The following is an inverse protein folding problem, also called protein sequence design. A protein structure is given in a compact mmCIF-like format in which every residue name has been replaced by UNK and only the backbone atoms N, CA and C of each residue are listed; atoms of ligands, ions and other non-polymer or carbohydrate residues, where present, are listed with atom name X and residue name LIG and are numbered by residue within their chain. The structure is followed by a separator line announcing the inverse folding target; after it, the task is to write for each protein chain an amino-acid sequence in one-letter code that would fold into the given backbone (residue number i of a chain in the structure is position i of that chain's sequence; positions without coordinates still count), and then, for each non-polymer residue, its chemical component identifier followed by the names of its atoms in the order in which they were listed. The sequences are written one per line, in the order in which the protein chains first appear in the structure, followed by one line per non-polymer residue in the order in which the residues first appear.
data_IF_762005070479
#
_entry.id   IF_762005070479
#
_cell.length_a   1.000
_cell.length_b   1.000
_cell.length_c   1.000
_cell.angle_alpha   90.00
_cell.angle_beta   90.00
_cell.angle_gamma   90.00
#
_symmetry.space_group_name_H-M   'P 1'
#
loop_
_entity.id
_entity.type
_entity.pdbx_description
1 polymer ?
#
# COMPACT_ATOMS: atom_id res chain seq x y z
N UNK A 1 8.76 18.59 19.39
CA UNK A 1 8.73 17.51 18.29
C UNK A 1 9.16 15.96 18.66
N UNK A 2 8.54 15.13 18.41
CA UNK A 2 8.64 13.23 18.72
C UNK A 2 10.22 12.89 18.93
N UNK A 3 10.23 11.86 20.16
CA UNK A 3 11.43 11.31 20.02
C UNK A 3 11.50 9.92 18.98
N UNK A 4 12.27 9.62 18.54
CA UNK A 4 12.27 7.97 18.44
C UNK A 4 11.11 6.95 19.02
N UNK A 5 11.34 7.23 20.17
CA UNK A 5 10.25 6.25 21.26
C UNK A 5 8.82 6.56 20.56
N UNK A 6 8.90 7.80 20.64
CA UNK A 6 7.57 8.08 20.56
C UNK A 6 6.85 7.74 19.48
N UNK A 7 7.73 7.46 17.93
CA UNK A 7 7.33 7.23 16.80
C UNK A 7 7.38 5.35 17.13
N UNK A 8 7.99 4.82 17.67
CA UNK A 8 7.80 3.33 17.99
C UNK A 8 6.73 3.30 18.30
N UNK A 9 6.32 4.18 19.65
CA UNK A 9 4.98 3.48 20.29
C UNK A 9 3.86 3.96 19.23
N UNK A 10 3.98 5.10 18.45
CA UNK A 10 2.98 5.17 17.72
C UNK A 10 2.74 3.85 16.74
N UNK A 11 3.56 3.18 15.94
CA UNK A 11 3.57 2.50 14.94
C UNK A 11 2.91 1.31 15.54
N UNK A 12 3.43 1.24 16.78
CA UNK A 12 3.19 0.10 17.98
C UNK A 12 1.49 -0.05 18.33
N UNK A 13 0.85 0.91 18.00
CA UNK A 13 -0.05 1.31 19.09
C UNK A 13 -1.03 1.05 17.65
N UNK A 14 -0.80 1.47 16.02
CA UNK A 14 -1.19 1.40 15.29
C UNK A 14 -1.55 -0.27 14.46
N UNK A 15 -0.60 -0.66 14.57
CA UNK A 15 -0.56 -1.83 14.48
C UNK A 15 -1.97 -2.36 15.55
N UNK A 16 -1.37 -2.60 16.82
CA UNK A 16 -3.13 -3.46 17.94
C UNK A 16 -3.95 -2.18 17.69
N UNK A 17 -4.41 -1.11 16.98
CA UNK A 17 -5.69 -0.88 16.86
C UNK A 17 -6.15 -1.79 15.80
N UNK A 18 -5.41 -1.51 14.82
CA UNK A 18 -5.66 -2.49 13.52
C UNK A 18 -6.10 -3.74 13.45
N UNK A 19 -5.53 -4.52 14.30
CA UNK A 19 -5.58 -5.76 15.13
C UNK A 19 -7.52 -5.86 15.49
N UNK A 20 -7.45 -4.97 16.49
CA UNK A 20 -8.31 -5.11 17.69
C UNK A 20 -9.72 -4.28 16.66
N UNK A 21 -9.44 -3.92 15.49
CA UNK A 21 -10.65 -3.27 14.62
C UNK A 21 -10.69 -1.88 14.24
N UNK A 22 -10.47 -0.75 15.54
CA UNK A 22 -11.04 0.68 15.37
C UNK A 22 -9.78 1.01 14.09
N UNK A 23 -10.65 1.46 13.11
CA UNK A 23 -9.85 1.50 12.11
C UNK A 23 -9.23 3.27 12.05
N UNK A 24 -10.21 4.53 12.46
CA UNK A 24 -9.60 6.09 13.13
C UNK A 24 -8.56 5.72 13.63
N UNK A 25 -8.20 4.87 14.86
CA UNK A 25 -6.83 4.91 15.68
C UNK A 25 -6.08 4.84 15.24
N UNK A 26 -6.23 3.57 14.81
CA UNK A 26 -4.88 3.12 13.59
C UNK A 26 -4.42 3.67 12.54
N UNK A 27 -5.63 4.63 12.19
CA UNK A 27 -4.72 5.58 10.67
C UNK A 27 -4.30 6.34 11.69
N UNK A 28 -4.84 7.56 12.67
CA UNK A 28 -4.17 8.40 13.32
C UNK A 28 -2.67 8.04 13.92
N UNK A 29 -2.28 6.97 14.42
CA UNK A 29 -1.05 6.63 14.83
C UNK A 29 -0.34 6.25 13.72
N UNK A 30 -0.90 5.71 12.84
CA UNK A 30 0.08 5.19 11.63
C UNK A 30 0.53 6.40 10.76
N UNK A 31 -0.47 7.74 10.94
CA UNK A 31 -0.26 9.00 10.08
C UNK A 31 1.10 9.61 10.83
N UNK A 32 1.08 9.56 12.63
CA UNK A 32 1.90 10.19 13.29
C UNK A 32 3.33 9.29 12.99
N UNK A 33 3.27 8.10 13.14
CA UNK A 33 4.57 7.59 12.68
C UNK A 33 5.41 7.73 11.52
N UNK A 34 4.29 7.76 10.18
CA UNK A 34 4.85 8.02 9.23
C UNK A 34 5.92 8.97 9.22
N UNK A 35 5.95 10.21 9.92
CA UNK A 35 7.14 11.04 10.18
C UNK A 35 7.96 10.76 9.95
N UNK A 36 8.40 9.58 10.16
CA UNK A 36 9.38 8.66 10.88
C UNK A 36 9.76 7.95 9.82
N UNK A 37 11.24 8.38 9.02
CA UNK A 37 11.62 8.18 7.71
C UNK A 37 11.77 6.73 7.64
N UNK A 38 11.98 6.01 8.93
CA UNK A 38 12.25 4.52 8.87
C UNK A 38 11.17 3.93 8.89
N UNK A 39 9.81 4.59 9.61
CA UNK A 39 8.47 3.34 9.68
C UNK A 39 7.92 4.40 8.36
N UNK A 40 7.97 5.18 7.70
CA UNK A 40 7.36 5.48 6.10
C UNK A 40 7.05 4.55 5.40
N UNK A 41 7.86 3.58 5.04
CA UNK A 41 7.63 2.56 3.92
C UNK A 41 6.48 1.31 4.60
N UNK A 42 6.86 1.04 5.47
CA UNK A 42 5.53 0.50 6.43
C UNK A 42 4.31 1.04 6.34
N UNK A 43 4.35 2.36 7.09
CA UNK A 43 3.31 3.09 7.37
C UNK A 43 2.45 3.47 6.04
N UNK A 44 3.23 3.41 4.98
CA UNK A 44 2.64 3.74 3.40
C UNK A 44 2.05 2.23 2.63
N UNK A 45 1.95 1.60 3.37
CA UNK A 45 1.21 0.36 2.98
C UNK A 45 0.13 0.00 4.21
N UNK A 46 0.38 0.13 5.50
CA UNK A 46 -0.16 -0.23 6.27
C UNK A 46 -1.95 0.96 6.29
N UNK A 47 -1.47 2.44 5.87
CA UNK A 47 -2.46 3.34 5.60
C UNK A 47 -3.27 3.48 4.24
N UNK A 48 -2.43 2.47 3.30
CA UNK A 48 -2.91 2.16 2.27
C UNK A 48 -4.32 0.71 2.53
N UNK A 49 -4.07 0.02 3.00
CA UNK A 49 -4.97 -0.85 3.80
C UNK A 49 -5.61 -0.05 4.50
N UNK A 50 -5.83 0.43 5.24
CA UNK A 50 -6.38 0.59 6.28
C UNK A 50 -8.00 1.84 6.04
N UNK A 51 -7.37 2.52 4.70
CA UNK A 51 -8.15 3.54 3.72
C UNK A 51 -8.99 2.69 3.08
N UNK A 52 -8.86 1.52 2.36
CA UNK A 52 -9.02 0.58 1.78
C UNK A 52 -10.31 -0.40 2.62
N UNK A 53 -10.23 -0.56 3.86
CA UNK A 53 -11.06 -0.91 4.71
C UNK A 53 -11.88 0.05 5.33
N UNK A 54 -11.95 1.66 5.39
CA UNK A 54 -12.78 2.26 5.41
C UNK A 54 -13.50 2.80 4.18
N UNK A 55 -13.19 2.24 3.24
CA UNK A 55 -13.78 2.82 1.57
C UNK A 55 -13.41 4.04 1.04
N UNK A 56 -12.27 4.29 1.59
CA UNK A 56 -11.77 5.28 1.16
C UNK A 56 -10.44 5.05 -0.22
N UNK A 57 -10.93 4.43 -1.63
CA UNK A 57 -9.71 3.68 -2.04
C UNK A 57 -8.67 4.83 -2.54
N UNK A 58 -9.04 6.20 -3.05
CA UNK A 58 -8.59 7.16 -3.50
C UNK A 58 -7.09 7.44 -2.67
N UNK A 59 -7.69 7.87 -1.06
CA UNK A 59 -6.37 7.87 0.07
C UNK A 59 -5.76 6.50 0.01
N UNK A 60 -6.03 5.76 -0.41
CA UNK A 60 -5.34 4.37 -0.56
C UNK A 60 -4.08 4.40 -1.72
N UNK A 61 -4.39 5.23 -2.68
CA UNK A 61 -4.04 4.97 -3.66
C UNK A 61 -3.20 5.88 -3.36
N UNK A 62 -3.14 6.87 -2.64
CA UNK A 62 -2.14 8.54 -2.35
C UNK A 62 -0.97 8.22 -1.55
N UNK A 63 -1.37 7.04 -0.72
CA UNK A 63 -0.49 6.31 0.43
C UNK A 63 0.65 5.57 -0.46
N UNK A 64 -0.16 4.64 -1.47
CA UNK A 64 0.61 3.89 -1.82
C UNK A 64 2.00 4.89 -3.15
N UNK A 65 1.06 5.38 -3.70
CA UNK A 65 1.83 6.21 -4.87
C UNK A 65 2.75 6.82 -3.94
N UNK A 66 2.98 7.35 -2.79
CA UNK A 66 3.70 7.84 -1.88
C UNK A 66 4.76 7.16 -1.49
N UNK A 67 4.52 5.87 -1.14
CA UNK A 67 5.25 5.15 -0.15
C UNK A 67 6.06 4.44 -1.43
N UNK A 68 5.79 4.16 -3.32
CA UNK A 68 6.89 4.02 -4.29
C UNK A 68 7.52 5.26 -4.62
N UNK A 69 7.27 6.58 -4.31
CA UNK A 69 7.89 7.14 -4.68
C UNK A 69 9.39 7.93 -3.31
N UNK A 70 9.47 6.48 -2.51
CA UNK A 70 10.60 6.62 -1.51
C UNK A 70 11.88 5.71 -2.14
N UNK A 71 12.90 6.93 -1.91
CA UNK A 71 14.34 6.30 -2.39
C UNK A 71 14.78 5.20 -2.28
N UNK A 72 15.45 4.37 -2.93
CA UNK A 72 15.98 2.89 -2.64
C UNK A 72 15.15 2.46 -1.50
N UNK A 73 13.91 2.17 -2.47
CA UNK A 73 13.10 1.67 -1.79
C UNK A 73 13.19 -0.24 -2.09
N UNK A 74 13.20 -0.79 -0.88
CA UNK A 74 13.41 -2.13 -1.62
C UNK A 74 12.28 -3.01 -2.31
N UNK A 75 12.97 -3.82 -3.57
CA UNK A 75 12.12 -4.48 -4.54
C UNK A 75 10.80 -5.22 -3.63
N UNK A 76 11.24 -5.71 -2.40
CA UNK A 76 9.75 -6.77 -2.17
C UNK A 76 8.83 -5.43 -1.88
N UNK A 77 9.41 -4.51 -1.23
CA UNK A 77 8.22 -3.87 -0.85
C UNK A 77 8.05 -2.74 -2.18
N UNK A 78 8.15 -2.13 -3.18
CA UNK A 78 7.93 -2.13 -4.04
C UNK A 78 6.74 -2.96 -4.52
N UNK A 79 7.35 -4.11 -5.16
CA UNK A 79 6.40 -5.08 -6.07
C UNK A 79 5.28 -4.83 -4.67
N UNK A 80 4.95 -5.34 -3.65
CA UNK A 80 4.30 -5.29 -2.64
C UNK A 80 3.29 -4.17 -2.95
N UNK A 81 3.57 -3.27 -2.76
CA UNK A 81 2.72 -2.03 -3.28
C UNK A 81 2.01 -1.87 -4.09
N UNK A 82 3.00 -1.90 -5.62
CA UNK A 82 2.56 -2.03 -6.70
C UNK A 82 1.32 -3.07 -6.87
N UNK A 83 1.88 -4.06 -6.37
CA UNK A 83 0.68 -5.32 -6.13
C UNK A 83 -1.08 -4.62 -5.83
N UNK A 84 -0.63 -4.33 -4.54
CA UNK A 84 -1.50 -3.59 -3.89
C UNK A 84 -2.64 -2.33 -4.64
N UNK A 85 -1.89 -1.50 -5.09
CA UNK A 85 -2.21 -0.49 -5.75
C UNK A 85 -2.89 -1.02 -7.28
N UNK A 86 -2.56 -2.08 -7.95
CA UNK A 86 -2.93 -2.92 -9.23
C UNK A 86 -4.37 -3.05 -8.52
N UNK A 87 -4.69 -4.18 -7.34
CA UNK A 87 -5.85 -4.64 -7.17
C UNK A 87 -6.71 -3.22 -6.59
N UNK A 88 -6.54 -2.18 -5.99
CA UNK A 88 -6.76 -1.14 -5.64
C UNK A 88 -7.72 -0.41 -7.53
N UNK A 89 -6.78 -0.77 -8.33
CA UNK A 89 -7.47 -0.04 -9.49
C UNK A 89 -8.65 -0.88 -10.18
N UNK A 90 -8.47 -2.46 -9.63
CA UNK A 90 -9.62 -3.38 -10.19
C UNK A 90 -10.88 -3.36 -9.68
N UNK A 91 -10.75 -2.92 -8.10
CA UNK A 91 -11.91 -2.81 -7.64
C UNK A 91 -12.62 -1.08 -7.22
N UNK A 92 -11.68 -0.57 -8.15
CA UNK A 92 -12.27 0.48 -9.25
C UNK A 92 -13.06 0.44 -10.35
N UNK A 93 -12.72 -0.88 -11.03
CA UNK A 93 -12.67 -1.20 -12.32
C UNK A 93 -12.48 -0.48 -13.00
N UNK A 94 -11.27 0.09 -13.08
CA UNK A 94 -10.32 1.05 -13.37
C UNK A 94 -8.88 -0.16 -14.33
N UNK A 95 -9.48 -0.59 -15.67
CA UNK A 95 -8.60 -1.53 -16.05
C UNK A 95 -7.22 -1.36 -16.67
N UNK A 96 -7.38 -0.20 -17.37
CA UNK A 96 -6.21 0.14 -17.53
C UNK A 96 -4.91 0.62 -16.71
N UNK A 97 -5.40 1.14 -15.98
CA UNK A 97 -4.59 1.47 -14.66
C UNK A 97 -4.05 0.47 -13.87
N UNK A 98 -4.85 -0.53 -14.03
CA UNK A 98 -4.81 -2.08 -13.04
C UNK A 98 -3.90 -2.84 -14.24
N UNK A 99 -3.83 -2.72 -15.56
CA UNK A 99 -2.98 -3.21 -16.10
C UNK A 99 -1.70 -2.75 -16.35
N UNK A 100 -1.43 -1.45 -16.43
CA UNK A 100 -0.20 -0.56 -16.36
C UNK A 100 0.79 -1.28 -14.96
N UNK A 101 0.20 -1.07 -13.74
CA UNK A 101 0.00 -1.19 -12.91
C UNK A 101 1.32 -2.62 -12.77
N UNK A 102 0.03 -3.54 -13.01
CA UNK A 102 0.68 -5.11 -13.09
C UNK A 102 1.73 -5.61 -14.20
N UNK A 103 1.62 -4.74 -15.48
CA UNK A 103 3.05 -4.77 -16.39
C UNK A 103 4.17 -4.60 -15.72
N UNK A 104 4.29 -3.19 -14.54
CA UNK A 104 5.20 -2.57 -14.66
C UNK A 104 5.89 -3.97 -13.34
N UNK A 105 4.76 -4.43 -12.61
CA UNK A 105 5.32 -5.98 -11.74
C UNK A 105 5.96 -7.15 -12.36
N UNK A 106 5.46 -6.97 -13.96
CA UNK A 106 6.07 -8.12 -14.67
C UNK A 106 7.44 -8.07 -15.32
N UNK A 107 7.34 -6.63 -15.56
CA UNK A 107 8.63 -6.26 -15.84
C UNK A 107 9.66 -6.28 -15.01
N UNK A 108 9.54 -6.92 -14.10
CA UNK A 108 10.69 -6.33 -12.58
C UNK A 108 10.87 -8.44 -12.00
N UNK A 109 9.44 -8.52 -12.31
CA UNK A 109 9.34 -10.30 -11.81
C UNK A 109 8.31 -10.95 -12.25
N UNK A 110 8.38 -11.52 -13.34
CA UNK A 110 7.51 -12.23 -14.27
C UNK A 110 7.00 -13.12 -12.95
N UNK A 111 7.00 -13.41 -12.27
CA UNK A 111 6.85 -14.68 -11.79
C UNK A 111 6.38 -14.11 -10.47
N UNK A 112 6.34 -13.15 -10.24
CA UNK A 112 5.51 -12.29 -8.57
C UNK A 112 4.02 -12.78 -8.71
N UNK A 113 3.95 -13.54 -7.44
CA UNK A 113 2.33 -13.96 -7.08
C UNK A 113 1.54 -14.54 -8.40
N UNK A 114 0.23 -13.66 -8.24
CA UNK A 114 -0.45 -14.04 -9.78
C UNK A 114 -0.82 -13.29 -10.82
N UNK A 115 0.38 -12.43 -10.71
CA UNK A 115 0.66 -11.62 -12.17
C UNK A 115 0.39 -11.81 -13.57
N UNK A 116 1.15 -12.99 -13.97
CA UNK A 116 0.37 -13.74 -15.00
C UNK A 116 -0.91 -13.83 -15.21
N UNK A 117 -1.41 -14.48 -14.20
CA UNK A 117 -3.14 -14.61 -14.07
C UNK A 117 -3.70 -13.28 -14.24
N UNK A 118 -3.50 -12.15 -13.64
CA UNK A 118 -3.87 -10.56 -13.71
C UNK A 118 -3.95 -10.36 -14.82
N UNK A 119 -2.82 -10.26 -15.99
CA UNK A 119 -2.49 -9.84 -17.04
C UNK A 119 -3.23 -10.73 -17.97
N UNK A 120 -3.41 -12.07 -17.63
CA UNK A 120 -4.38 -12.59 -18.73
C UNK A 120 -5.73 -12.22 -18.82
N UNK A 121 -6.13 -12.55 -17.49
CA UNK A 121 -7.61 -11.63 -17.07
C UNK A 121 -8.11 -10.32 -17.50
N UNK A 122 -7.52 -9.43 -17.53
CA UNK A 122 -7.60 -8.08 -17.88
C UNK A 122 -7.74 -8.19 -20.16
N UNK A 123 -6.54 -9.07 -19.85
CA UNK A 123 -6.68 -8.99 -21.27
C UNK A 123 -8.06 -9.44 -22.36
N UNK A 124 -8.21 -10.82 -21.38
CA UNK A 124 -9.33 -11.60 -21.99
C UNK A 124 -10.61 -10.74 -22.05
N UNK A 125 -10.82 -10.28 -20.66
CA UNK A 125 -12.10 -9.13 -20.63
C UNK A 125 -11.95 -8.21 -21.27
N UNK A 126 -11.33 -7.78 -22.62
CA UNK A 126 -11.39 -6.71 -23.25
C UNK A 126 -12.39 -6.71 -24.12
#
# INVERSE_FOLDING_TARGET
SLSAEDYDTHYNLGIAYREMGPLDEAIGEFQLASKEPRYLIDCASLLGGCFLEKGLPELAIKWYQRGLEIPKLPEEAFLGMLYDLGNVYLFQNDRDKARKTFVEIYGVNSNYRDVVAKLAELDRAR
#
